data_IF_582149199210
#
_entry.id   IF_582149199210
#
_cell.length_a   1.000
_cell.length_b   1.000
_cell.length_c   1.000
_cell.angle_alpha   90.00
_cell.angle_beta   90.00
_cell.angle_gamma   90.00
#
_symmetry.space_group_name_H-M   'P 1'
#
loop_
_entity.id
_entity.type
_entity.pdbx_description
1 polymer ?
#
# COMPACT_ATOMS: atom_id res chain seq x y z
N UNK A 1 -0.92 -11.73 14.92
CA UNK A 1 -0.59 -12.42 13.77
C UNK A 1 -0.54 -11.28 13.04
N UNK A 2 0.39 -10.61 11.77
CA UNK A 2 0.59 -10.12 10.87
C UNK A 2 0.37 -10.74 9.85
N UNK A 3 -0.76 -9.90 8.65
CA UNK A 3 -1.41 -11.06 7.54
C UNK A 3 -1.36 -9.44 6.40
N UNK A 4 -1.44 -9.71 5.65
CA UNK A 4 -0.87 -8.58 4.49
C UNK A 4 -0.89 -8.30 3.17
N UNK A 5 -1.96 -8.09 2.30
CA UNK A 5 -1.27 -8.02 0.66
C UNK A 5 -0.90 -6.83 0.41
N UNK A 6 0.00 -6.89 -0.52
CA UNK A 6 0.27 -5.65 -1.33
C UNK A 6 0.76 -5.90 -2.64
N UNK A 7 0.26 -4.78 -3.64
CA UNK A 7 -0.33 -4.88 -4.88
C UNK A 7 0.39 -4.04 -5.45
N UNK A 8 0.76 -3.81 -6.82
CA UNK A 8 0.79 -2.25 -7.40
C UNK A 8 -0.33 -1.96 -7.44
N UNK A 9 -1.23 -2.62 -8.69
CA UNK A 9 -2.65 -1.89 -9.19
C UNK A 9 -3.36 -3.04 -8.36
N UNK A 10 -4.46 -2.29 -7.67
CA UNK A 10 -5.40 -3.37 -6.88
C UNK A 10 -6.24 -4.05 -7.54
N UNK A 11 -7.00 -3.32 -8.36
CA UNK A 11 -7.66 -3.63 -9.35
C UNK A 11 -7.64 -4.34 -10.72
N UNK A 12 -6.85 -4.65 -10.91
CA UNK A 12 -5.64 -5.47 -11.55
C UNK A 12 -5.64 -6.61 -11.11
N UNK A 13 -5.10 -7.12 -9.96
CA UNK A 13 -5.16 -7.43 -8.89
C UNK A 13 -5.84 -8.49 -8.13
N UNK A 14 -7.14 -7.85 -8.12
CA UNK A 14 -8.31 -7.67 -7.11
C UNK A 14 -8.57 -9.94 -7.06
N UNK A 15 -8.32 -10.34 -8.09
CA UNK A 15 -8.48 -11.77 -7.83
C UNK A 15 -7.61 -12.18 -6.43
N UNK A 16 -6.62 -11.98 -6.63
CA UNK A 16 -5.73 -12.20 -5.26
C UNK A 16 -6.24 -11.66 -4.35
N UNK A 17 -6.62 -10.58 -4.28
CA UNK A 17 -7.12 -9.60 -3.03
C UNK A 17 -8.33 -10.69 -2.34
N UNK A 18 -9.19 -11.49 -2.99
CA UNK A 18 -10.68 -11.85 -2.89
C UNK A 18 -10.12 -12.75 -2.12
N UNK A 19 -9.21 -13.62 -2.39
CA UNK A 19 -8.71 -14.83 -1.94
C UNK A 19 -8.00 -14.44 -0.72
N UNK A 20 -7.59 -13.45 -0.35
CA UNK A 20 -6.63 -13.58 1.13
C UNK A 20 -7.71 -12.79 1.28
N UNK A 21 -8.40 -12.12 1.32
CA UNK A 21 -10.19 -11.67 2.32
C UNK A 21 -10.89 -13.04 2.56
N UNK A 22 -11.01 -13.58 1.83
CA UNK A 22 -12.30 -14.81 2.04
C UNK A 22 -10.95 -15.75 3.16
N UNK A 23 -10.32 -16.12 3.13
CA UNK A 23 -9.26 -16.58 4.11
C UNK A 23 -9.05 -16.12 5.57
N UNK A 24 -9.01 -14.46 5.55
CA UNK A 24 -8.50 -13.86 6.71
C UNK A 24 -9.48 -13.06 7.53
N UNK A 25 -10.33 -12.30 6.50
CA UNK A 25 -11.30 -11.35 6.96
C UNK A 25 -12.61 -11.84 7.57
N UNK A 26 -13.31 -11.44 8.84
CA UNK A 26 -14.23 -11.82 9.40
C UNK A 26 -15.32 -10.55 8.59
N UNK A 27 -14.87 -9.36 8.69
CA UNK A 27 -15.30 -8.20 8.04
C UNK A 27 -15.69 -8.31 6.69
N UNK A 28 -16.83 -7.85 6.24
CA UNK A 28 -16.90 -6.98 4.70
C UNK A 28 -17.20 -5.90 4.42
N UNK A 29 -16.24 -4.78 5.80
CA UNK A 29 -16.26 -3.85 5.44
C UNK A 29 -14.59 -3.33 5.72
N UNK A 30 -14.23 -2.44 4.48
CA UNK A 30 -12.81 -2.42 4.47
C UNK A 30 -12.62 -0.66 4.85
N UNK A 31 -11.58 -0.29 5.39
CA UNK A 31 -11.48 1.29 6.07
C UNK A 31 -10.49 1.52 4.67
N UNK A 32 -10.93 2.55 3.79
CA UNK A 32 -10.04 2.77 2.44
C UNK A 32 -9.69 4.40 2.80
N UNK A 33 -8.05 4.10 2.60
CA UNK A 33 -7.62 5.33 3.53
C UNK A 33 -7.05 6.14 1.74
N UNK A 34 -7.58 7.12 1.16
CA UNK A 34 -7.11 7.46 -0.32
C UNK A 34 -5.96 8.71 -0.26
N UNK A 35 -5.65 9.08 1.57
CA UNK A 35 -5.22 10.26 1.54
C UNK A 35 -3.67 10.30 0.81
N UNK A 36 -2.51 9.21 0.05
CA UNK A 36 -1.87 9.45 -0.76
C UNK A 36 -2.22 10.22 -2.13
N UNK A 37 -3.59 9.69 -2.42
CA UNK A 37 -3.81 10.48 -4.10
C UNK A 37 -4.48 12.03 -3.53
N UNK A 38 -4.31 12.45 -2.97
CA UNK A 38 -4.59 13.68 -2.35
C UNK A 38 -4.23 15.02 -3.09
N UNK A 39 -2.73 14.28 -3.91
CA UNK A 39 -1.80 15.77 -3.78
C UNK A 39 -1.62 15.60 -5.61
N UNK A 40 -2.18 13.87 -6.13
CA UNK A 40 -2.66 13.78 -7.40
C UNK A 40 -3.95 14.15 -7.92
N UNK A 41 -2.93 14.54 -9.42
CA UNK A 41 -4.01 15.13 -10.25
C UNK A 41 -5.15 14.33 -11.33
N UNK A 42 -4.52 13.04 -11.62
CA UNK A 42 -5.48 11.66 -12.04
C UNK A 42 -6.06 10.97 -10.74
N UNK A 43 -6.72 10.55 -10.98
CA UNK A 43 -7.34 9.65 -9.86
C UNK A 43 -8.52 8.52 -10.15
N UNK A 44 -8.91 8.48 -11.18
CA UNK A 44 -9.99 7.42 -11.52
C UNK A 44 -9.63 6.13 -11.06
N UNK A 45 -8.26 5.97 -10.89
CA UNK A 45 -7.83 4.62 -10.15
C UNK A 45 -8.39 4.27 -9.14
N UNK A 46 -8.90 5.15 -8.23
CA UNK A 46 -9.31 5.40 -6.94
C UNK A 46 -10.71 4.83 -7.19
N UNK A 47 -11.56 5.48 -8.15
CA UNK A 47 -12.62 4.78 -8.50
C UNK A 47 -13.42 3.63 -8.76
N UNK A 48 -11.94 2.79 -9.57
CA UNK A 48 -12.12 1.40 -10.19
C UNK A 48 -11.31 0.60 -8.88
N UNK A 49 -11.02 0.69 -8.19
CA UNK A 49 -10.81 0.19 -6.97
C UNK A 49 -11.24 -0.22 -5.98
N UNK A 50 -12.17 1.22 -5.42
CA UNK A 50 -13.30 1.35 -4.86
C UNK A 50 -14.25 0.05 -4.98
N UNK A 51 -14.77 0.33 -6.37
CA UNK A 51 -15.72 -0.43 -7.36
C UNK A 51 -15.11 -2.07 -7.21
N UNK A 52 -14.12 -1.98 -7.21
CA UNK A 52 -13.73 -3.40 -7.18
C UNK A 52 -13.90 -4.28 -5.74
N UNK A 53 -13.45 -3.69 -4.63
CA UNK A 53 -14.21 -4.24 -3.48
C UNK A 53 -15.38 -4.14 -3.22
N UNK A 54 -16.57 -3.25 -3.86
CA UNK A 54 -17.62 -3.28 -4.17
C UNK A 54 -18.46 -4.80 -5.24
N UNK A 55 -17.79 -4.72 -6.15
CA UNK A 55 -18.12 -6.17 -7.11
C UNK A 55 -17.52 -7.52 -6.60
N UNK A 56 -16.93 -7.61 -5.29
CA UNK A 56 -16.36 -8.67 -4.66
C UNK A 56 -16.97 -8.33 -3.32
N UNK A 57 -18.33 -7.80 -3.07
CA UNK A 57 -18.75 -7.69 -2.14
C UNK A 57 -18.45 -7.56 -0.75
N UNK A 58 -17.76 -6.14 -0.63
CA UNK A 58 -16.76 -5.34 0.52
C UNK A 58 -17.34 -3.99 0.24
N UNK A 59 -18.00 -3.57 1.82
CA UNK A 59 -18.59 -2.09 1.95
C UNK A 59 -17.29 -1.22 2.18
N UNK A 60 -17.14 -0.12 1.41
CA UNK A 60 -16.16 0.47 1.51
C UNK A 60 -16.34 1.53 2.19
N UNK A 61 -15.26 2.40 2.90
CA UNK A 61 -16.09 3.40 4.33
C UNK A 61 -14.00 4.14 4.00
N UNK A 62 -14.96 5.33 3.13
CA UNK A 62 -13.90 5.85 2.55
C UNK A 62 -13.45 6.87 4.11
N UNK A 63 -11.82 7.46 4.37
CA UNK A 63 -11.69 7.75 5.18
C UNK A 63 -10.40 8.76 5.20
N UNK A 64 -9.95 9.82 4.96
CA UNK A 64 -8.85 10.63 4.55
C UNK A 64 -8.15 11.12 5.80
N UNK A 65 -7.07 10.73 6.17
CA UNK A 65 -6.63 11.10 7.69
C UNK A 65 -5.89 11.85 7.49
N UNK A 66 -6.10 12.99 6.59
CA UNK A 66 -5.46 14.59 6.66
C UNK A 66 -6.51 15.34 7.29
N UNK A 67 -7.81 15.27 6.75
CA UNK A 67 -8.45 16.04 7.42
C UNK A 67 -8.96 15.88 8.80
N UNK A 68 -8.75 15.03 9.34
CA UNK A 68 -8.86 14.65 11.11
C UNK A 68 -7.91 14.99 11.91
N UNK A 69 -8.46 14.54 12.87
CA UNK A 69 -7.25 14.69 14.66
C UNK A 69 -6.83 13.71 14.36
N UNK A 70 -5.52 13.70 15.25
CA UNK A 70 -4.67 12.27 15.56
C UNK A 70 -6.15 11.23 16.30
N UNK A 71 -6.25 12.04 17.36
CA UNK A 71 -7.33 11.38 18.25
C UNK A 71 -8.50 10.86 17.21
N UNK A 72 -9.29 11.58 16.46
CA UNK A 72 -10.44 11.23 15.32
C UNK A 72 -9.39 9.61 14.68
N UNK A 73 -8.70 10.10 13.75
CA UNK A 73 -8.48 8.82 13.27
C UNK A 73 -8.07 7.61 14.13
N UNK A 74 -7.02 7.61 15.21
CA UNK A 74 -7.05 6.53 16.36
C UNK A 74 -8.22 5.61 16.63
N UNK A 75 -9.27 6.71 16.79
CA UNK A 75 -10.46 5.90 17.11
C UNK A 75 -11.15 5.29 16.09
N UNK A 76 -11.23 6.02 14.39
CA UNK A 76 -11.22 4.86 13.66
C UNK A 76 -10.92 3.79 13.44
N UNK A 77 -9.76 3.74 13.29
CA UNK A 77 -8.39 2.89 13.10
C UNK A 77 -8.43 1.96 14.04
N UNK A 78 -8.98 2.23 15.33
CA UNK A 78 -9.47 1.35 16.64
C UNK A 78 -10.46 0.08 16.09
N UNK A 79 -11.13 0.56 15.23
CA UNK A 79 -12.73 -0.52 15.12
C UNK A 79 -12.40 -1.16 13.93
N UNK A 80 -11.70 -0.69 13.17
CA UNK A 80 -11.00 -1.37 11.91
C UNK A 80 -10.69 -2.97 12.01
N UNK A 81 -11.10 -3.56 11.19
CA UNK A 81 -10.84 -5.30 11.10
C UNK A 81 -9.58 -5.30 9.86
N UNK A 82 -10.07 -4.56 8.53
CA UNK A 82 -9.32 -4.34 7.17
C UNK A 82 -9.07 -2.85 7.17
N UNK A 83 -7.78 -2.57 7.02
CA UNK A 83 -7.46 -1.17 6.48
C UNK A 83 -7.06 -1.29 4.86
N UNK A 84 -7.34 -0.23 3.76
CA UNK A 84 -6.72 -0.51 2.88
C UNK A 84 -6.19 0.87 2.74
N UNK A 85 -4.63 1.12 1.90
CA UNK A 85 -3.91 2.70 1.72
C UNK A 85 -4.01 2.15 0.32
N UNK A 86 -3.98 3.25 -0.08
CA UNK A 86 -4.22 3.63 -1.32
C UNK A 86 -3.02 4.02 -2.16
N UNK A 87 -2.59 3.73 -3.33
CA UNK A 87 -1.68 4.58 -4.47
C UNK A 87 -1.75 6.39 -4.28
N UNK A 88 -1.14 6.95 -5.10
CA UNK A 88 -0.96 8.02 -5.17
C UNK A 88 0.67 8.59 -4.90
N UNK A 89 0.83 9.79 -4.06
CA UNK A 89 2.25 9.87 -3.37
C UNK A 89 2.89 9.66 -2.14
N UNK A 90 3.64 8.45 -2.19
CA UNK A 90 4.54 7.70 -1.20
C UNK A 90 4.72 8.65 0.08
N UNK A 91 5.86 9.65 -0.47
CA UNK A 91 5.99 11.19 0.77
C UNK A 91 5.02 11.60 1.04
N UNK A 92 3.85 12.08 0.40
CA UNK A 92 2.83 12.89 1.19
C UNK A 92 1.81 12.22 2.08
N UNK A 93 1.91 10.76 2.05
CA UNK A 93 0.82 9.77 2.47
C UNK A 93 1.93 9.23 3.93
N UNK A 94 3.12 9.19 3.95
CA UNK A 94 4.23 9.21 4.75
C UNK A 94 4.47 10.27 5.86
N UNK A 95 4.00 11.55 5.14
CA UNK A 95 4.10 13.24 6.01
C UNK A 95 3.10 12.89 6.64
N UNK A 96 1.79 12.25 6.47
CA UNK A 96 0.43 12.53 6.97
C UNK A 96 0.53 11.71 8.23
N UNK A 97 0.96 9.99 7.84
CA UNK A 97 1.05 9.03 9.10
C UNK A 97 1.82 9.61 10.11
N UNK A 98 3.30 9.92 9.75
CA UNK A 98 3.86 10.81 11.12
C UNK A 98 3.86 12.20 12.01
N UNK A 99 2.97 12.90 10.98
CA UNK A 99 2.50 14.32 11.41
C UNK A 99 1.00 13.71 12.53
N UNK A 100 0.42 13.16 12.27
CA UNK A 100 -0.36 12.26 12.98
C UNK A 100 -0.08 10.97 13.79
N UNK A 101 1.19 10.37 14.29
CA UNK A 101 1.50 9.79 14.96
C UNK A 101 1.28 8.34 14.85
N UNK A 102 0.68 8.42 13.30
CA UNK A 102 -0.23 6.26 12.78
C UNK A 102 1.74 5.33 12.54
N UNK A 103 2.76 6.05 12.42
CA UNK A 103 3.66 4.77 12.15
C UNK A 103 3.48 3.71 13.20
N UNK A 104 3.75 4.09 14.16
CA UNK A 104 4.32 2.58 15.55
C UNK A 104 2.64 2.35 15.66
N UNK A 105 1.59 3.11 15.54
CA UNK A 105 0.19 2.70 15.81
C UNK A 105 -0.25 2.09 15.05
N UNK A 106 -0.21 2.16 13.60
CA UNK A 106 -0.32 0.90 12.50
C UNK A 106 0.09 -0.06 12.32
N UNK A 107 1.43 0.27 12.81
CA UNK A 107 1.86 -1.06 12.67
C UNK A 107 1.87 -2.37 13.79
N UNK A 108 1.80 -1.69 15.16
CA UNK A 108 1.31 -2.28 16.42
C UNK A 108 0.12 -2.79 16.12
N UNK A 109 -1.18 -2.44 15.48
CA UNK A 109 -2.56 -3.05 15.07
C UNK A 109 -2.29 -3.78 14.00
N UNK A 110 -1.68 -3.95 12.82
CA UNK A 110 -1.47 -4.66 11.87
C UNK A 110 -0.29 -6.21 12.52
N UNK A 111 0.45 -5.74 13.48
CA UNK A 111 1.00 -6.99 13.75
C UNK A 111 -0.33 -7.83 14.74
N UNK A 112 -0.96 -7.12 15.56
CA UNK A 112 -2.08 -7.44 16.59
C UNK A 112 -3.63 -8.15 15.65
N UNK A 113 -2.85 -8.23 14.36
CA UNK A 113 -3.77 -8.75 13.53
C UNK A 113 -4.93 -8.11 12.48
N UNK A 114 -4.61 -6.80 12.71
CA UNK A 114 -5.32 -5.83 11.43
C UNK A 114 -5.47 -5.96 10.44
N UNK A 115 -6.22 -6.69 9.30
CA UNK A 115 -5.68 -6.91 8.00
C UNK A 115 -5.22 -6.22 6.78
N UNK A 116 -4.21 -5.70 6.53
CA UNK A 116 -3.66 -4.82 5.56
C UNK A 116 -3.51 -5.06 4.73
N UNK A 117 -4.17 -4.04 3.31
CA UNK A 117 -3.97 -4.09 2.18
C UNK A 117 -3.15 -2.71 1.93
N UNK A 118 -2.15 -2.67 0.30
CA UNK A 118 -1.72 -2.08 0.45
C UNK A 118 -1.45 -1.90 -1.17
N UNK A 119 -1.43 -0.91 -1.69
CA UNK A 119 -1.30 -0.34 -3.36
C UNK A 119 -0.76 0.46 -3.33
N UNK A 120 0.55 0.37 -4.43
CA UNK A 120 1.60 1.38 -4.90
C UNK A 120 2.31 2.40 -3.69
N UNK A 121 1.89 3.23 -3.61
CA UNK A 121 2.12 3.73 -2.62
C UNK A 121 2.07 3.53 -0.87
N UNK A 122 1.00 2.73 -0.77
CA UNK A 122 0.16 1.99 0.33
C UNK A 122 1.34 0.58 0.70
N UNK A 123 1.53 0.12 -0.59
CA UNK A 123 2.72 -0.92 -0.51
C UNK A 123 4.23 -0.57 0.21
N UNK A 124 4.45 0.25 -0.46
CA UNK A 124 5.99 0.95 -0.48
C UNK A 124 5.99 1.68 0.86
N UNK A 125 5.30 2.15 1.35
CA UNK A 125 5.36 2.63 2.70
C UNK A 125 5.84 1.61 4.12
N UNK A 126 5.36 -0.01 3.68
CA UNK A 126 5.48 -1.03 4.65
C UNK A 126 6.81 -1.35 5.14
N UNK A 127 8.02 -0.72 3.97
CA UNK A 127 9.18 -1.13 4.28
C UNK A 127 10.02 -0.13 4.83
N UNK A 128 11.15 -0.35 5.16
CA UNK A 128 12.00 0.14 6.15
C UNK A 128 12.71 1.94 5.67
N UNK A 129 12.75 2.12 4.41
CA UNK A 129 13.22 3.28 4.38
C UNK A 129 12.67 3.71 2.54
N UNK A 130 11.64 5.00 2.12
CA UNK A 130 10.66 5.10 0.85
C UNK A 130 11.41 5.97 -0.15
N UNK A 131 12.60 6.60 0.67
CA UNK A 131 14.19 7.53 0.17
C UNK A 131 13.86 7.11 -1.54
N UNK A 132 14.45 5.75 -1.71
CA UNK A 132 14.35 5.51 -3.56
C UNK A 132 13.14 5.76 -3.99
N UNK A 133 12.54 5.42 -3.81
CA UNK A 133 10.93 5.61 -4.63
C UNK A 133 10.94 7.34 -5.10
N UNK A 134 12.13 7.98 -4.59
CA UNK A 134 12.14 9.55 -4.80
C UNK A 134 12.12 9.45 -6.81
N UNK A 135 12.46 8.45 -7.63
CA UNK A 135 12.36 8.33 -8.22
C UNK A 135 11.12 8.04 -9.51
N UNK A 136 10.49 7.84 -9.00
CA UNK A 136 9.17 7.54 -9.18
C UNK A 136 7.80 8.46 -8.36
N UNK A 137 8.30 9.09 -7.44
CA UNK A 137 7.16 10.29 -6.94
C UNK A 137 8.02 11.51 -6.53
N UNK A 138 7.06 12.42 -6.59
CA UNK A 138 7.30 13.76 -5.73
C UNK A 138 7.63 13.94 -5.05
N UNK A 139 9.03 13.75 -4.09
CA UNK A 139 9.40 14.38 -2.59
C UNK A 139 8.83 15.73 -2.42
N UNK A 140 9.09 16.69 -3.04
CA UNK A 140 8.79 18.22 -3.22
C UNK A 140 7.05 18.55 -2.79
N UNK A 141 6.04 17.62 -3.04
CA UNK A 141 5.04 17.30 -2.16
C UNK A 141 4.78 17.50 -0.86
N UNK A 142 5.66 16.95 -0.36
CA UNK A 142 5.89 16.42 0.82
C UNK A 142 6.83 17.38 2.30
N UNK A 143 6.68 19.01 1.89
CA UNK A 143 7.57 20.21 2.26
C UNK A 143 7.60 19.86 3.95
N UNK A 144 6.95 19.15 4.43
CA UNK A 144 7.37 19.03 6.21
C UNK A 144 7.80 17.96 6.49
N UNK A 145 8.34 16.40 5.69
CA UNK A 145 8.70 15.55 5.56
C UNK A 145 10.20 15.58 5.57
N UNK A 146 10.82 15.31 6.38
CA UNK A 146 12.55 15.55 6.59
C UNK A 146 13.09 13.88 7.03
N UNK A 147 12.18 13.07 7.67
CA UNK A 147 12.78 11.64 7.64
C UNK A 147 11.55 10.74 6.90
N UNK A 148 12.45 9.67 5.97
CA UNK A 148 11.87 8.97 4.77
C UNK A 148 11.86 7.64 5.52
N UNK A 149 12.05 7.33 7.41
CA UNK A 149 12.00 6.01 7.44
C UNK A 149 10.60 5.33 7.60
N UNK A 150 10.37 4.15 6.81
CA UNK A 150 8.72 3.49 6.58
C UNK A 150 8.09 2.86 8.12
N UNK A 151 6.95 2.04 8.04
CA UNK A 151 6.93 1.36 8.95
C UNK A 151 7.31 0.60 9.18
N UNK A 152 8.31 -0.02 8.48
CA UNK A 152 9.58 -1.48 9.08
C UNK A 152 8.57 -2.52 9.27
N UNK A 153 7.55 -2.99 8.64
CA UNK A 153 6.78 -4.22 8.61
C UNK A 153 7.09 -5.30 7.65
N UNK A 154 8.05 -4.71 6.58
CA UNK A 154 8.77 -5.88 5.91
C UNK A 154 10.30 -5.63 5.76
N UNK A 155 11.21 -6.55 5.38
CA UNK A 155 12.71 -5.90 5.64
C UNK A 155 13.17 -5.83 4.29
N UNK A 156 12.58 -6.02 3.05
CA UNK A 156 12.73 -5.52 1.71
C UNK A 156 12.32 -4.14 1.34
N UNK A 157 12.54 -4.17 0.04
CA UNK A 157 12.21 -2.32 -0.18
C UNK A 157 11.29 -3.30 -2.09
N UNK A 158 9.95 -2.86 -1.66
CA UNK A 158 9.20 -2.85 -2.50
C UNK A 158 9.06 -1.73 -4.05
N UNK A 159 9.52 -2.30 -5.33
CA UNK A 159 8.85 -1.58 -6.76
C UNK A 159 7.86 -1.93 -6.81
N UNK A 160 6.92 -1.28 -6.89
CA UNK A 160 5.45 -1.51 -7.66
C UNK A 160 5.90 -1.38 -9.49
N UNK A 161 4.76 -1.43 -10.11
CA UNK A 161 4.80 -1.14 -11.67
C UNK A 161 5.84 -1.71 -12.61
N UNK A 162 6.70 -2.55 -11.89
CA UNK A 162 7.66 -2.66 -12.99
C UNK A 162 7.72 -3.34 -14.12
N UNK A 163 7.90 -2.83 -14.55
CA UNK A 163 8.04 -2.40 -16.56
C UNK A 163 6.51 -2.12 -16.67
N UNK A 164 5.42 -1.51 -16.31
CA UNK A 164 3.92 -0.91 -16.69
C UNK A 164 3.96 0.28 -16.53
N UNK A 165 3.77 1.17 -17.62
CA UNK A 165 3.33 2.25 -18.39
C UNK A 165 2.39 2.79 -17.41
N UNK A 166 2.63 4.11 -16.52
CA UNK A 166 3.66 5.10 -16.93
C UNK A 166 4.84 5.43 -16.19
N UNK A 167 5.06 4.04 -15.40
CA UNK A 167 6.34 4.37 -14.19
C UNK A 167 7.50 3.12 -14.72
N UNK A 168 7.28 2.66 -15.93
CA UNK A 168 8.03 1.53 -16.66
C UNK A 168 9.56 1.67 -16.73
N UNK A 169 9.57 3.32 -16.74
CA UNK A 169 10.96 3.72 -16.68
C UNK A 169 11.83 4.07 -15.52
N UNK A 170 10.70 4.77 -14.66
CA UNK A 170 11.07 5.09 -12.97
C UNK A 170 11.43 3.61 -12.70
N UNK A 171 10.65 2.80 -12.67
CA UNK A 171 11.27 1.81 -11.83
C UNK A 171 11.94 0.95 -12.47
N UNK A 172 12.57 0.61 -13.99
CA UNK A 172 14.01 0.34 -14.71
C UNK A 172 14.99 0.95 -13.53
N UNK A 173 14.72 2.18 -13.40
CA UNK A 173 15.77 3.13 -12.93
C UNK A 173 16.49 3.51 -11.51
N UNK A 174 14.91 2.82 -10.14
CA UNK A 174 15.06 2.02 -9.36
C UNK A 174 16.00 0.72 -9.51
N UNK A 175 15.64 -0.26 -10.06
CA UNK A 175 16.59 -1.34 -10.13
C UNK A 175 17.82 -0.99 -10.20
N UNK A 176 18.49 0.05 -11.40
CA UNK A 176 19.70 0.19 -12.16
C UNK A 176 20.71 0.66 -10.84
N UNK A 177 19.86 1.82 -9.87
CA UNK A 177 20.29 2.41 -9.30
C UNK A 177 20.70 1.42 -7.82
N UNK A 178 19.52 0.74 -7.37
CA UNK A 178 19.59 0.28 -5.94
C UNK A 178 19.74 -0.95 -5.69
N UNK A 179 19.60 -1.91 -6.90
CA UNK A 179 20.00 -3.40 -6.90
C UNK A 179 20.95 -4.46 -5.89
N UNK A 180 22.20 -3.39 -5.67
CA UNK A 180 23.47 -3.71 -5.18
C UNK A 180 23.43 -3.23 -4.16
N UNK A 181 22.66 -2.49 -3.21
CA UNK A 181 22.19 -1.44 -2.26
C UNK A 181 21.11 -2.22 -1.49
N UNK A 182 20.19 -2.53 -1.88
CA UNK A 182 18.99 -3.11 -1.50
C UNK A 182 18.24 -4.33 -1.97
N UNK A 183 17.46 -4.47 -0.76
CA UNK A 183 17.31 -6.18 -1.23
C UNK A 183 15.56 -5.77 -2.21
N UNK A 184 15.16 -6.04 -2.99
CA UNK A 184 14.08 -5.11 -4.00
C UNK A 184 13.45 -5.95 -4.46
N UNK A 185 11.86 -6.29 -4.19
CA UNK A 185 11.08 -7.06 -4.80
C UNK A 185 10.37 -6.36 -5.22
N UNK A 186 10.33 -7.04 -6.59
CA UNK A 186 9.62 -6.46 -8.66
C UNK A 186 8.17 -6.76 -8.49
N UNK A 187 7.23 -6.65 -8.41
CA UNK A 187 5.91 -6.60 -8.96
C UNK A 187 5.61 -5.52 -10.01
N UNK A 188 4.84 -6.85 -10.86
CA UNK A 188 3.85 -5.40 -12.34
C UNK A 188 2.18 -5.19 -11.25
N UNK A 189 1.55 -4.94 -12.25
CA UNK A 189 0.04 -4.28 -11.90
C UNK A 189 -0.77 -5.97 -11.97
N UNK A 190 -0.11 -7.25 -12.22
CA UNK A 190 -0.96 -8.37 -12.08
C UNK A 190 -0.33 -9.36 -11.18
N UNK A 191 0.53 -8.83 -10.03
CA UNK A 191 1.12 -9.42 -9.45
C UNK A 191 1.05 -8.95 -7.67
N UNK A 192 1.06 -9.42 -7.27
CA UNK A 192 0.94 -9.18 -5.75
C UNK A 192 1.70 -9.93 -4.69
N UNK A 193 2.16 -9.62 -3.48
CA UNK A 193 3.24 -9.84 -2.75
C UNK A 193 2.16 -10.34 -0.97
N UNK A 194 2.01 -11.68 -0.69
CA UNK A 194 1.43 -12.14 0.22
C UNK A 194 2.26 -12.30 1.77
N UNK A 195 2.20 -11.58 2.62
CA UNK A 195 2.64 -11.25 3.94
C UNK A 195 2.46 -12.16 4.96
N UNK A 196 2.81 -13.35 5.68
CA UNK A 196 2.17 -14.01 6.93
C UNK A 196 3.07 -13.92 7.83
N UNK A 197 3.36 -13.07 9.11
CA UNK A 197 4.18 -12.69 9.74
C UNK A 197 5.56 -12.47 9.28
N UNK A 198 6.74 -13.11 9.24
CA UNK A 198 7.94 -12.71 8.79
C UNK A 198 8.07 -13.26 7.22
N UNK A 199 7.33 -14.28 6.83
CA UNK A 199 7.20 -15.18 5.41
C UNK A 199 6.43 -14.30 4.62
N UNK A 200 6.97 -14.09 3.44
CA UNK A 200 6.48 -13.87 2.00
C UNK A 200 6.38 -14.42 0.86
N UNK A 201 5.48 -14.15 0.00
CA UNK A 201 5.55 -14.77 -1.74
C UNK A 201 4.74 -13.97 -2.31
N UNK A 202 5.72 -13.73 -3.74
CA UNK A 202 4.95 -13.33 -4.87
C UNK A 202 3.80 -14.17 -5.07
N UNK A 203 2.67 -13.79 -5.79
CA UNK A 203 1.51 -14.60 -5.74
C UNK A 203 1.71 -13.91 -8.04
N UNK A 204 1.24 -14.35 -8.49
CA UNK A 204 1.02 -14.08 -10.14
C UNK A 204 0.01 -14.99 -10.97
N UNK A 205 -0.48 -14.15 -11.78
CA UNK A 205 -1.72 -15.56 -12.61
C UNK A 205 -0.45 -16.42 -13.05
N UNK A 206 -1.48 -17.45 -12.66
CA UNK A 206 -0.85 -18.87 -13.65
C UNK A 206 -1.40 -18.86 -15.00
N UNK A 207 -0.15 -18.87 -15.61
CA UNK A 207 -0.90 -18.75 -16.97
C UNK A 207 -1.65 -20.14 -17.30
N UNK A 208 -2.79 -19.97 -17.94
CA UNK A 208 -3.28 -20.95 -18.53
C UNK A 208 -2.93 -21.30 -19.90
N UNK A 209 -2.43 -22.12 -20.03
CA UNK A 209 -1.58 -22.90 -21.04
C UNK A 209 -3.18 -22.72 -21.97
N UNK A 210 -3.18 -22.13 -23.18
CA UNK A 210 -3.98 -22.73 -24.38
C UNK A 210 -3.91 -24.04 -24.70
#
# INVERSE_FOLDING_TARGET
MKNMILTSSLYESIGFVKEFLDKNAKSKKILFIPTAANVEEYKNYMYLTEKAFEDIGYKVDNFDISVFSEKTVKEKLSKAEIIFISGGNTFYLLQELKRKNLISYLKERIENGLLYIGESAGSVITGPNIEYASLADDKTLAKELSDYTGMNLIDFYLVPHFGEEPFAESSEKIVELYKDKLDLELINNKEAILIKNNDFKIIKEKNKNR
#
